data_IF_473900168417
#
_entry.id   IF_473900168417
#
_cell.length_a   1.000
_cell.length_b   1.000
_cell.length_c   1.000
_cell.angle_alpha   90.00
_cell.angle_beta   90.00
_cell.angle_gamma   90.00
#
_symmetry.space_group_name_H-M   'P 1'
#
loop_
_entity.id
_entity.type
_entity.pdbx_description
1 polymer ?
#
# COMPACT_ATOMS: atom_id res chain seq x y z
N UNK A 1 -14.86 4.94 -21.59
CA UNK A 1 -13.23 4.44 -21.18
C UNK A 1 -13.06 3.34 -22.58
N UNK A 2 -11.44 3.43 -23.02
CA UNK A 2 -11.40 2.52 -23.92
C UNK A 2 -10.87 1.17 -23.82
N UNK A 3 -10.68 -0.21 -24.77
CA UNK A 3 -10.20 -1.21 -24.04
C UNK A 3 -9.18 -1.29 -23.06
N UNK A 4 -7.87 -0.65 -23.97
CA UNK A 4 -6.70 -1.25 -22.98
C UNK A 4 -6.54 -0.23 -21.70
N UNK A 5 -7.30 0.96 -21.63
CA UNK A 5 -7.77 1.13 -20.49
C UNK A 5 -8.39 0.21 -19.20
N UNK A 6 -9.54 -0.26 -19.76
CA UNK A 6 -10.25 -1.07 -18.98
C UNK A 6 -9.70 -1.90 -18.83
N UNK A 7 -8.89 -2.81 -19.80
CA UNK A 7 -8.02 -4.23 -19.52
C UNK A 7 -6.90 -4.05 -18.68
N UNK A 8 -6.28 -2.61 -18.62
CA UNK A 8 -5.35 -2.53 -17.76
C UNK A 8 -5.78 -2.24 -16.33
N UNK A 9 -6.76 -1.49 -16.61
CA UNK A 9 -8.11 -1.19 -14.96
C UNK A 9 -8.04 -2.80 -14.05
N UNK A 10 -8.26 -3.56 -15.19
CA UNK A 10 -9.10 -4.99 -14.67
C UNK A 10 -7.73 -5.74 -14.10
N UNK A 11 -6.77 -5.48 -14.98
CA UNK A 11 -5.28 -6.32 -14.54
C UNK A 11 -4.84 -5.69 -12.90
N UNK A 12 -5.06 -4.21 -13.13
CA UNK A 12 -4.49 -3.53 -11.72
C UNK A 12 -5.15 -3.96 -10.46
N UNK A 13 -6.95 -4.23 -10.71
CA UNK A 13 -7.86 -4.59 -9.38
C UNK A 13 -7.77 -6.03 -9.46
N UNK A 14 -7.29 -7.10 -10.29
CA UNK A 14 -7.25 -8.28 -9.76
C UNK A 14 -6.37 -8.39 -8.98
N UNK A 15 -4.95 -7.73 -9.40
CA UNK A 15 -4.01 -8.21 -8.94
C UNK A 15 -4.09 -7.62 -7.08
N UNK A 16 -4.63 -6.45 -7.28
CA UNK A 16 -4.91 -6.15 -5.77
C UNK A 16 -6.01 -7.04 -5.01
N UNK A 17 -6.88 -7.85 -5.50
CA UNK A 17 -7.89 -8.55 -4.82
C UNK A 17 -7.01 -10.33 -4.55
N UNK A 18 -6.35 -10.43 -5.56
CA UNK A 18 -5.45 -11.25 -4.96
C UNK A 18 -4.36 -11.48 -4.22
N UNK A 19 -3.60 -10.27 -3.86
CA UNK A 19 -2.99 -9.66 -2.77
C UNK A 19 -3.65 -9.22 -1.51
N UNK A 20 -4.52 -9.17 -1.56
CA UNK A 20 -5.13 -8.78 -0.19
C UNK A 20 -6.58 -9.35 0.43
N UNK A 21 -5.71 -10.52 1.20
CA UNK A 21 -6.26 -11.12 1.72
C UNK A 21 -7.43 -11.59 3.24
N UNK A 22 -7.28 -9.74 3.30
CA UNK A 22 -8.07 -8.61 4.09
C UNK A 22 -9.67 -8.79 3.82
N UNK A 23 -9.43 -8.56 2.44
CA UNK A 23 -10.66 -7.35 1.86
C UNK A 23 -12.12 -8.72 2.07
N UNK A 24 -13.26 -8.15 2.57
CA UNK A 24 -14.50 -8.53 3.40
C UNK A 24 -14.86 -9.89 1.78
N UNK A 25 -15.37 -10.91 1.90
CA UNK A 25 -16.02 -11.58 0.98
C UNK A 25 -17.16 -10.76 -0.11
N UNK A 26 -17.97 -10.65 0.91
CA UNK A 26 -19.08 -9.77 -0.03
C UNK A 26 -18.60 -8.59 -0.98
N UNK A 27 -17.48 -7.68 -0.11
CA UNK A 27 -17.47 -6.96 -0.92
C UNK A 27 -16.48 -7.16 -2.45
N UNK A 28 -15.49 -8.03 -1.51
CA UNK A 28 -14.70 -8.63 -3.38
C UNK A 28 -16.03 -9.41 -4.03
N UNK A 29 -16.93 -10.04 -3.73
CA UNK A 29 -18.23 -10.24 -4.84
C UNK A 29 -18.71 -8.84 -5.52
N UNK A 30 -18.86 -7.76 -4.96
CA UNK A 30 -19.41 -6.50 -5.86
C UNK A 30 -18.04 -5.91 -6.51
N UNK A 31 -16.99 -5.86 -6.22
CA UNK A 31 -15.81 -5.27 -6.71
C UNK A 31 -15.63 -6.23 -8.20
N UNK A 32 -15.63 -7.62 -8.09
CA UNK A 32 -15.58 -8.85 -9.11
C UNK A 32 -16.90 -8.52 -10.22
N UNK A 33 -18.48 -8.28 -9.76
CA UNK A 33 -19.35 -7.67 -10.41
C UNK A 33 -19.27 -6.62 -11.24
N UNK A 34 -18.98 -5.71 -10.55
CA UNK A 34 -18.54 -4.47 -11.41
C UNK A 34 -17.70 -4.65 -12.42
N UNK A 35 -16.13 -5.20 -12.42
CA UNK A 35 -15.10 -5.45 -13.44
C UNK A 35 -16.26 -5.98 -14.67
N UNK A 36 -17.16 -7.61 -14.42
CA UNK A 36 -17.82 -8.11 -15.49
C UNK A 36 -18.87 -7.28 -15.89
N UNK A 37 -19.71 -6.39 -15.07
CA UNK A 37 -20.65 -5.09 -16.11
C UNK A 37 -19.63 -4.99 -16.45
N UNK A 38 -18.26 -3.51 -16.56
CA UNK A 38 -17.50 -3.51 -17.52
C UNK A 38 -16.84 -3.88 -18.66
N UNK A 39 -16.93 -5.23 -18.22
CA UNK A 39 -16.61 -6.32 -19.45
C UNK A 39 -17.46 -6.84 -20.77
N UNK A 40 -18.53 -7.27 -19.98
CA UNK A 40 -19.60 -7.33 -20.68
C UNK A 40 -20.34 -5.80 -21.84
N UNK A 41 -20.35 -4.70 -20.85
CA UNK A 41 -20.70 -3.40 -21.64
C UNK A 41 -19.96 -2.40 -21.40
N UNK A 42 -19.41 -2.10 -22.66
CA UNK A 42 -18.26 -1.40 -22.77
C UNK A 42 -18.95 0.05 -22.25
N UNK A 43 -19.90 0.32 -22.53
CA UNK A 43 -20.86 1.39 -22.21
C UNK A 43 -21.04 1.96 -20.76
N UNK A 44 -20.72 0.97 -20.01
CA UNK A 44 -21.29 0.81 -18.34
C UNK A 44 -19.87 1.20 -17.63
N UNK A 45 -18.00 1.47 -18.68
CA UNK A 45 -17.37 1.14 -17.82
C UNK A 45 -16.78 2.16 -16.84
N UNK A 46 -17.92 3.67 -17.48
CA UNK A 46 -17.20 4.85 -16.70
C UNK A 46 -17.59 5.14 -15.34
N UNK A 47 -18.99 3.96 -14.85
CA UNK A 47 -19.89 4.07 -14.05
C UNK A 47 -19.48 3.03 -13.41
N UNK A 48 -19.05 1.85 -13.86
CA UNK A 48 -18.29 0.63 -13.33
C UNK A 48 -17.13 1.16 -12.80
N UNK A 49 -16.35 1.90 -12.97
CA UNK A 49 -14.88 2.19 -12.51
C UNK A 49 -15.46 3.54 -11.49
N UNK A 50 -16.31 4.43 -11.30
CA UNK A 50 -17.27 5.34 -10.06
C UNK A 50 -17.26 4.01 -9.09
N UNK A 51 -17.77 2.91 -9.20
CA UNK A 51 -18.23 2.10 -8.24
C UNK A 51 -16.94 1.90 -7.87
N UNK A 52 -16.15 1.17 -8.27
CA UNK A 52 -14.73 0.63 -8.09
C UNK A 52 -14.10 1.42 -7.38
N UNK A 53 -13.82 2.71 -7.71
CA UNK A 53 -13.12 3.90 -6.96
C UNK A 53 -13.92 4.04 -5.72
N UNK A 54 -15.27 3.92 -5.65
CA UNK A 54 -15.97 4.27 -4.46
C UNK A 54 -15.78 3.13 -3.05
N UNK A 55 -15.87 1.73 -3.56
CA UNK A 55 -15.45 0.46 -3.04
C UNK A 55 -14.13 0.38 -2.36
N UNK A 56 -13.06 0.97 -3.27
CA UNK A 56 -11.65 0.55 -3.08
C UNK A 56 -10.52 2.16 -2.49
N UNK A 57 -11.40 3.14 -2.55
CA UNK A 57 -10.65 4.20 -1.88
C UNK A 57 -10.53 4.38 -0.89
N UNK A 58 -9.18 4.65 -0.23
CA UNK A 58 -9.01 4.83 1.07
C UNK A 58 -7.90 3.33 1.40
N UNK A 59 -8.11 2.41 1.45
CA UNK A 59 -7.92 1.34 1.66
C UNK A 59 -6.42 1.14 1.37
N UNK A 60 -5.63 0.11 2.21
CA UNK A 60 -4.58 0.27 1.78
C UNK A 60 -3.72 -0.55 0.51
N UNK A 61 -3.07 -0.19 -0.19
CA UNK A 61 -1.82 -1.31 -1.63
C UNK A 61 -3.54 -1.05 -2.24
N UNK A 62 -4.29 -0.08 -2.50
CA UNK A 62 -5.31 0.32 -2.96
C UNK A 62 -4.62 0.87 -4.76
N UNK A 63 -5.43 0.40 -5.82
CA UNK A 63 -4.75 0.83 -7.07
C UNK A 63 -5.40 2.45 -7.39
N UNK A 64 -6.13 3.23 -6.73
CA UNK A 64 -6.93 3.98 -6.73
C UNK A 64 -6.43 5.27 -6.16
N UNK A 65 -5.23 5.38 -6.37
CA UNK A 65 -4.20 6.95 -5.38
C UNK A 65 -4.23 8.48 -6.36
N UNK A 66 -4.44 9.12 -5.55
CA UNK A 66 -4.26 10.51 -6.34
C UNK A 66 -2.84 10.80 -6.41
N UNK A 67 -1.83 11.25 -7.47
CA UNK A 67 -0.88 11.70 -7.70
C UNK A 67 -0.77 10.69 -9.27
N UNK A 68 0.85 10.76 -9.85
CA UNK A 68 1.54 10.06 -10.80
C UNK A 68 1.10 8.31 -10.49
N UNK A 69 0.93 7.74 -11.57
CA UNK A 69 1.04 6.57 -10.78
C UNK A 69 2.00 6.05 -10.75
N UNK A 70 2.22 4.84 -9.57
CA UNK A 70 3.39 4.35 -9.08
C UNK A 70 4.10 3.29 -10.18
N UNK A 71 5.35 3.16 -10.64
CA UNK A 71 5.80 2.27 -11.42
C UNK A 71 6.54 1.15 -10.40
N UNK A 72 5.38 0.49 -9.27
CA UNK A 72 5.51 -0.52 -8.58
C UNK A 72 3.68 -1.10 -8.80
N UNK A 73 3.81 -2.11 -9.27
CA UNK A 73 2.56 -3.09 -8.95
C UNK A 73 1.98 -3.21 -7.75
N UNK A 74 0.53 -3.56 -8.45
CA UNK A 74 -0.35 -3.70 -6.81
C UNK A 74 -0.05 -4.57 -6.27
N UNK A 75 0.11 -5.91 -6.34
CA UNK A 75 0.54 -7.36 -5.63
C UNK A 75 1.95 -6.52 -4.54
N UNK A 76 2.87 -5.83 -5.17
CA UNK A 76 3.91 -5.24 -4.44
C UNK A 76 3.26 -4.30 -3.57
N UNK A 77 2.77 -3.50 -3.83
CA UNK A 77 2.24 -2.39 -2.96
C UNK A 77 1.32 -2.71 -1.81
N UNK A 78 0.84 -3.81 -1.84
CA UNK A 78 -0.49 -4.73 -1.04
C UNK A 78 1.30 -4.73 -0.03
N UNK A 79 2.11 -5.73 -0.61
CA UNK A 79 3.06 -6.23 0.45
C UNK A 79 3.75 -5.21 1.18
N UNK A 80 4.16 -3.76 0.43
CA UNK A 80 4.64 -3.11 1.06
C UNK A 80 4.13 -2.72 2.06
N UNK A 81 2.58 -2.01 1.96
CA UNK A 81 1.96 -1.64 3.08
C UNK A 81 1.60 -2.26 4.34
N UNK A 82 1.27 -3.82 3.77
CA UNK A 82 1.26 -4.63 5.06
C UNK A 82 3.03 -4.85 5.81
N UNK A 83 3.71 -4.62 5.03
CA UNK A 83 5.09 -4.28 5.96
C UNK A 83 5.13 -2.96 6.95
N UNK A 84 4.57 -2.02 5.89
CA UNK A 84 4.60 -0.70 6.94
C UNK A 84 3.85 -0.97 8.08
N UNK A 85 2.50 -1.73 8.03
CA UNK A 85 1.66 -1.96 8.95
C UNK A 85 2.37 -2.39 10.31
N UNK A 86 3.14 -3.75 9.98
CA UNK A 86 3.91 -4.49 11.32
C UNK A 86 5.36 -3.24 11.85
N UNK A 87 5.86 -2.22 10.65
CA UNK A 87 6.62 -1.49 11.09
C UNK A 87 5.89 -0.28 12.33
N UNK A 88 5.24 0.53 11.73
CA UNK A 88 4.22 0.88 12.34
C UNK A 88 3.90 0.74 13.79
N UNK A 89 3.43 -0.79 14.06
CA UNK A 89 2.76 -0.92 15.45
C UNK A 89 4.19 -1.18 16.20
N UNK A 90 5.26 -1.85 15.70
CA UNK A 90 6.38 -2.03 16.49
C UNK A 90 7.18 -0.85 16.69
N UNK A 91 6.67 0.67 15.88
CA UNK A 91 7.71 1.56 16.27
C UNK A 91 6.72 2.66 17.00
N UNK A 92 5.46 2.60 17.05
CA UNK A 92 4.99 3.12 18.45
C UNK A 92 5.22 2.11 19.74
N UNK A 93 5.50 0.98 20.01
CA UNK A 93 5.53 0.19 21.00
C UNK A 93 7.23 0.67 21.40
N UNK A 94 8.11 0.66 20.08
CA UNK A 94 9.20 1.17 20.40
C UNK A 94 9.56 2.57 21.43
N UNK A 95 8.78 3.62 20.63
CA UNK A 95 9.17 4.68 21.56
C UNK A 95 8.59 4.87 22.83
N UNK A 96 6.95 4.41 22.99
CA UNK A 96 6.47 4.29 24.43
C UNK A 96 7.33 3.24 25.48
N UNK A 97 8.42 2.59 24.76
CA UNK A 97 8.96 1.37 25.58
C UNK A 97 9.56 2.60 26.92
N UNK A 98 10.52 3.44 26.97
CA UNK A 98 10.80 4.31 27.71
C UNK A 98 10.85 5.78 27.60
N UNK A 99 11.04 6.64 27.92
CA UNK A 99 10.82 7.88 28.21
C UNK A 99 12.16 8.52 27.44
N UNK A 100 13.14 8.01 28.01
CA UNK A 100 14.79 8.24 27.45
C UNK A 100 15.06 8.12 25.98
N UNK A 101 14.05 7.11 25.17
CA UNK A 101 13.99 6.92 23.56
C UNK A 101 13.36 8.30 23.30
N UNK A 102 12.08 8.48 23.89
CA UNK A 102 11.60 9.55 23.11
C UNK A 102 13.26 11.15 23.34
N UNK A 103 13.52 11.34 23.93
CA UNK A 103 14.53 12.20 24.63
C UNK A 103 15.48 12.39 23.34
N UNK A 104 16.12 10.96 23.49
CA UNK A 104 16.92 10.63 22.52
C UNK A 104 16.54 10.53 20.74
N UNK A 105 15.66 10.60 20.30
CA UNK A 105 15.06 9.75 19.15
C UNK A 105 14.41 11.17 18.43
N UNK A 106 15.58 12.16 17.57
CA UNK A 106 14.96 13.76 16.62
C UNK A 106 14.42 12.96 15.42
N UNK A 107 14.07 14.03 14.97
CA UNK A 107 13.67 14.02 13.69
C UNK A 107 14.95 14.59 12.55
N UNK A 108 15.11 13.98 11.76
CA UNK A 108 16.13 13.91 10.60
C UNK A 108 15.79 14.52 9.54
N UNK A 109 15.46 16.20 9.55
CA UNK A 109 15.32 17.00 8.82
C UNK A 109 16.22 17.71 8.50
N UNK A 110 16.27 18.55 7.09
CA UNK A 110 17.51 19.44 6.99
C UNK A 110 18.48 20.45 7.85
N UNK A 111 17.37 21.08 8.34
CA UNK A 111 17.69 21.64 9.55
C UNK A 111 17.42 21.35 11.03
N UNK A 112 17.79 20.40 11.41
CA UNK A 112 17.90 19.82 13.15
C UNK A 112 16.88 19.10 13.51
N UNK A 113 15.57 19.62 12.63
CA UNK A 113 14.32 18.65 13.16
C UNK A 113 13.26 18.60 14.21
N UNK A 114 13.92 18.82 15.74
CA UNK A 114 13.85 18.93 16.71
C UNK A 114 12.75 17.65 17.02
N UNK A 115 12.10 17.29 17.99
CA UNK A 115 11.71 16.46 18.91
C UNK A 115 10.47 15.53 18.03
N UNK A 116 10.02 14.28 17.88
CA UNK A 116 8.89 14.07 17.60
C UNK A 116 7.67 14.41 18.64
N UNK A 117 6.89 14.71 17.97
CA UNK A 117 5.34 15.12 18.84
C UNK A 117 4.85 14.27 19.86
N UNK A 118 4.86 13.00 19.29
CA UNK A 118 4.48 11.52 19.99
C UNK A 118 5.54 10.11 19.39
N UNK A 119 4.91 8.95 19.83
CA UNK A 119 5.16 7.55 18.81
C UNK A 119 4.29 7.80 17.65
N UNK A 120 3.19 8.39 17.55
CA UNK A 120 2.72 7.85 16.42
C UNK A 120 3.46 9.17 14.74
N UNK A 121 4.09 10.34 15.47
CA UNK A 121 4.57 11.09 14.65
C UNK A 121 5.74 10.57 14.07
N UNK A 122 6.75 9.50 15.35
CA UNK A 122 7.79 8.83 14.93
C UNK A 122 7.57 7.62 14.16
N UNK A 123 6.26 6.84 14.35
CA UNK A 123 6.09 5.86 13.54
C UNK A 123 5.71 6.33 12.29
N UNK A 124 5.04 7.51 11.87
CA UNK A 124 4.66 7.90 10.41
C UNK A 124 6.12 8.12 9.76
N UNK A 125 6.86 8.85 10.28
CA UNK A 125 8.38 9.27 9.62
C UNK A 125 9.32 7.84 9.44
N UNK A 126 9.29 6.42 10.25
CA UNK A 126 9.72 4.86 10.07
C UNK A 126 9.03 4.72 9.02
N UNK A 127 7.83 4.65 8.92
CA UNK A 127 7.09 3.56 8.08
C UNK A 127 7.06 4.99 6.75
N UNK A 128 7.00 6.05 6.56
CA UNK A 128 7.47 6.54 5.29
C UNK A 128 9.07 6.34 5.06
N UNK A 129 9.87 6.39 5.60
CA UNK A 129 11.16 6.14 5.12
C UNK A 129 11.45 4.36 4.67
N UNK A 130 10.45 3.68 5.63
CA UNK A 130 10.51 1.84 4.99
C UNK A 130 9.96 1.94 3.75
N UNK A 131 8.84 2.52 3.39
CA UNK A 131 7.83 2.64 1.79
C UNK A 131 9.06 2.94 1.05
N UNK A 132 9.45 3.75 1.19
CA UNK A 132 10.55 4.54 0.08
C UNK A 132 11.50 3.64 0.01
N UNK A 133 12.41 3.19 0.84
CA UNK A 133 13.04 2.35 1.09
C UNK A 133 12.83 0.91 -0.06
N UNK A 134 11.67 0.38 0.18
CA UNK A 134 11.07 -1.11 0.00
C UNK A 134 10.79 -0.63 -1.94
N UNK A 135 10.16 0.45 -1.98
CA UNK A 135 9.95 0.94 -3.12
C UNK A 135 11.15 1.39 -4.45
N UNK A 136 11.83 1.94 -3.95
CA UNK A 136 13.33 1.45 -4.05
C UNK A 136 14.12 0.39 -4.70
N UNK A 137 14.03 -0.53 -3.53
CA UNK A 137 14.74 -2.21 -3.27
C UNK A 137 13.73 -2.47 -5.09
N UNK A 138 12.80 -2.40 -4.91
CA UNK A 138 11.75 -3.16 -5.97
C UNK A 138 12.04 -2.57 -7.43
N UNK A 139 12.43 -1.34 -7.35
CA UNK A 139 12.65 -0.66 -8.69
C UNK A 139 14.20 -1.10 -9.06
N UNK A 140 14.76 -0.80 -8.44
CA UNK A 140 16.49 -1.60 -8.77
C UNK A 140 16.55 -3.12 -8.54
N UNK A 141 15.49 -3.66 -8.88
CA UNK A 141 15.85 -4.90 -8.93
C UNK A 141 16.12 -5.86 -7.56
N UNK A 142 16.51 -4.95 -6.18
CA UNK A 142 16.93 -6.14 -5.44
C UNK A 142 16.36 -6.31 -4.38
N UNK A 143 14.64 -6.37 -4.77
CA UNK A 143 13.53 -6.86 -3.85
C UNK A 143 13.08 -7.54 -5.48
N UNK A 144 12.12 -8.79 -5.22
CA UNK A 144 11.02 -9.30 -6.17
C UNK A 144 9.64 -8.99 -5.86
N UNK A 145 9.45 -8.29 -4.16
CA UNK A 145 7.94 -7.95 -3.76
C UNK A 145 7.51 -8.94 -2.79
N UNK A 146 8.09 -9.79 -2.72
CA UNK A 146 7.11 -10.85 -1.85
C UNK A 146 7.89 -10.74 -0.82
N UNK A 147 6.93 -10.67 0.61
CA UNK A 147 7.36 -10.50 2.32
C UNK A 147 8.08 -11.44 2.80
N UNK A 148 8.05 -13.15 1.74
CA UNK A 148 8.92 -13.85 2.10
C UNK A 148 10.69 -14.27 1.37
N UNK A 149 11.09 -13.22 0.59
CA UNK A 149 12.05 -13.04 0.05
C UNK A 149 12.96 -11.80 0.94
N UNK A 150 11.69 -11.47 2.21
CA UNK A 150 12.61 -10.53 2.88
C UNK A 150 13.10 -11.26 4.14
N UNK A 151 12.36 -12.63 4.53
CA UNK A 151 12.80 -13.37 5.45
C UNK A 151 13.95 -13.81 5.74
N UNK A 152 14.35 -14.49 6.41
CA UNK A 152 15.42 -15.56 6.22
C UNK A 152 14.42 -16.99 6.27
N UNK A 153 15.27 -18.14 5.07
CA UNK A 153 14.93 -18.82 4.39
C UNK A 153 15.01 -19.96 6.19
N UNK A 154 13.90 -20.17 6.59
CA UNK A 154 13.81 -21.03 7.53
C UNK A 154 14.75 -22.24 7.23
N UNK A 155 16.43 -22.54 7.68
CA UNK A 155 17.18 -23.56 7.59
C UNK A 155 16.64 -24.69 9.12
#
# INVERSE_FOLDING_TARGET
>A
MDNTQWDSLVIEVNEYLEADTTLDAGLRQVVELNLQIGQNNPNERDAALGALKALLKGRDGTPFRRGQKSAVPASVRVAIDRICGVVEEASVQYYNHDAIIGAITMKHIKSGGGSYEGAEDYASAVVKRTRNNLSKMFKDGNWDGSVESLLPSDE
#
